data_IF_042894076641
#
_entry.id   IF_042894076641
#
_cell.length_a   1.000
_cell.length_b   1.000
_cell.length_c   1.000
_cell.angle_alpha   90.00
_cell.angle_beta   90.00
_cell.angle_gamma   90.00
#
_symmetry.space_group_name_H-M   'P 1'
#
loop_
_entity.id
_entity.type
_entity.pdbx_description
1 polymer ?
#
# COMPACT_ATOMS: atom_id res chain seq x y z
N UNK A 1 -16.86 -24.75 -32.44
CA UNK A 1 -17.11 -23.11 -32.73
C UNK A 1 -16.38 -22.85 -31.75
N UNK A 2 -14.96 -22.24 -32.30
CA UNK A 2 -13.66 -21.68 -31.69
C UNK A 2 -14.82 -20.32 -30.75
N UNK A 3 -14.29 -19.87 -29.33
CA UNK A 3 -14.86 -18.69 -28.99
C UNK A 3 -14.39 -17.95 -29.24
N UNK A 4 -14.94 -16.52 -30.14
CA UNK A 4 -14.43 -15.40 -30.38
C UNK A 4 -13.30 -14.94 -29.27
N UNK A 5 -12.08 -14.65 -29.39
CA UNK A 5 -11.41 -13.64 -28.52
C UNK A 5 -11.96 -12.38 -28.02
N UNK A 6 -11.90 -12.23 -27.25
CA UNK A 6 -12.53 -10.76 -26.79
C UNK A 6 -11.91 -9.31 -27.26
N UNK A 7 -12.17 -8.58 -27.45
CA UNK A 7 -12.26 -7.32 -28.44
C UNK A 7 -11.21 -6.83 -27.40
N UNK A 8 -9.89 -6.05 -28.13
CA UNK A 8 -8.52 -5.47 -27.03
C UNK A 8 -9.29 -4.36 -26.31
N UNK A 9 -9.02 -4.23 -24.88
CA UNK A 9 -9.77 -3.09 -24.38
C UNK A 9 -9.29 -1.86 -24.52
N UNK A 10 -10.12 -0.88 -24.80
CA UNK A 10 -9.73 0.21 -25.34
C UNK A 10 -8.60 0.92 -23.86
N UNK A 11 -8.00 1.66 -24.39
CA UNK A 11 -6.85 2.48 -23.61
C UNK A 11 -7.77 3.37 -22.06
N UNK A 12 -8.69 3.64 -22.28
CA UNK A 12 -9.60 4.46 -21.90
C UNK A 12 -10.50 3.18 -20.66
N UNK A 13 -10.54 1.63 -20.97
CA UNK A 13 -11.15 0.97 -20.07
C UNK A 13 -10.18 0.52 -19.11
N UNK A 14 -8.53 0.42 -19.75
CA UNK A 14 -7.47 -0.20 -19.21
C UNK A 14 -6.98 0.99 -18.26
N UNK A 15 -7.27 2.12 -18.55
CA UNK A 15 -6.69 3.08 -17.66
C UNK A 15 -7.91 3.12 -15.88
N UNK A 16 -9.61 3.22 -16.54
CA UNK A 16 -10.12 2.75 -15.56
C UNK A 16 -9.86 1.79 -14.48
N UNK A 17 -9.64 0.70 -14.83
CA UNK A 17 -9.82 -0.64 -14.53
C UNK A 17 -8.15 -0.60 -13.73
N UNK A 18 -7.17 0.47 -14.04
CA UNK A 18 -6.22 0.14 -13.58
C UNK A 18 -6.19 1.13 -11.88
N UNK A 19 -7.54 2.41 -12.25
CA UNK A 19 -7.41 3.37 -11.69
C UNK A 19 -8.21 2.48 -10.24
N UNK A 20 -9.32 1.88 -10.58
CA UNK A 20 -9.92 1.26 -9.60
C UNK A 20 -9.34 -0.08 -8.74
N UNK A 21 -8.27 -0.38 -9.27
CA UNK A 21 -6.94 -1.51 -8.28
C UNK A 21 -6.28 -0.57 -7.74
N UNK A 22 -6.08 0.13 -8.19
CA UNK A 22 -5.78 1.57 -7.36
C UNK A 22 -6.25 1.54 -5.90
N UNK A 23 -7.72 1.99 -6.25
CA UNK A 23 -8.64 1.74 -4.91
C UNK A 23 -8.71 0.23 -3.98
N UNK A 24 -9.13 -0.64 -5.13
CA UNK A 24 -9.62 -1.70 -4.12
C UNK A 24 -7.88 -2.74 -4.22
N UNK A 25 -7.27 -2.73 -3.37
CA UNK A 25 -5.75 -3.40 -3.35
C UNK A 25 -6.21 -4.73 -2.41
N UNK A 26 -7.54 -5.05 -2.00
CA UNK A 26 -7.97 -6.85 -2.09
C UNK A 26 -8.53 -7.08 -2.77
N UNK A 27 -8.88 -7.01 -3.90
CA UNK A 27 -8.78 -7.24 -4.99
C UNK A 27 -7.68 -8.61 -5.48
N UNK A 28 -8.15 -10.24 -5.00
CA UNK A 28 -7.41 -11.20 -5.39
C UNK A 28 -6.75 -11.48 -6.87
N UNK A 29 -5.71 -11.21 -6.71
CA UNK A 29 -4.83 -11.22 -8.57
C UNK A 29 -5.31 -12.59 -9.33
N UNK A 30 -6.55 -12.39 -9.92
CA UNK A 30 -7.13 -12.88 -10.94
C UNK A 30 -6.04 -13.31 -11.89
N UNK A 31 -5.54 -13.10 -12.25
CA UNK A 31 -4.27 -12.73 -13.11
C UNK A 31 -3.21 -13.40 -12.49
N UNK A 32 -3.67 -14.58 -11.55
CA UNK A 32 -2.45 -15.78 -11.21
C UNK A 32 -2.48 -16.95 -12.33
N UNK A 33 -3.33 -16.69 -13.06
CA UNK A 33 -3.34 -17.70 -14.56
C UNK A 33 -3.10 -17.51 -15.58
N UNK A 34 -2.27 -15.91 -15.66
CA UNK A 34 -1.16 -15.65 -16.76
C UNK A 34 -0.17 -15.51 -16.90
N UNK A 35 0.95 -16.48 -17.83
CA UNK A 35 2.05 -17.04 -17.30
C UNK A 35 3.28 -15.58 -17.40
N UNK A 36 2.94 -14.82 -18.20
CA UNK A 36 3.61 -13.73 -17.81
C UNK A 36 3.59 -12.64 -17.05
N UNK A 37 4.88 -12.62 -16.10
CA UNK A 37 4.65 -11.26 -15.34
C UNK A 37 5.03 -10.01 -15.73
N UNK A 38 3.99 -9.35 -16.14
CA UNK A 38 4.09 -8.10 -16.57
C UNK A 38 4.05 -6.90 -15.43
N UNK A 39 5.18 -5.96 -15.74
CA UNK A 39 4.97 -4.93 -15.06
C UNK A 39 3.85 -4.27 -15.12
N UNK A 40 3.09 -3.95 -13.87
CA UNK A 40 1.90 -2.54 -13.42
C UNK A 40 2.90 -1.52 -14.01
N UNK A 41 3.08 -0.83 -14.82
CA UNK A 41 3.97 0.41 -14.53
C UNK A 41 3.16 1.60 -14.18
N UNK A 42 1.65 1.62 -14.26
CA UNK A 42 1.39 2.65 -13.80
C UNK A 42 0.41 2.64 -12.43
N UNK A 43 0.57 1.22 -12.00
CA UNK A 43 0.70 1.30 -10.03
C UNK A 43 2.10 1.64 -9.56
N UNK A 44 3.09 1.39 -10.03
CA UNK A 44 4.56 1.66 -9.61
C UNK A 44 4.71 3.22 -9.89
N UNK A 45 4.48 4.12 -10.52
CA UNK A 45 4.62 5.65 -10.51
C UNK A 45 4.35 6.32 -9.80
N UNK A 46 3.37 6.06 -8.70
CA UNK A 46 3.43 6.70 -7.50
C UNK A 46 4.62 5.98 -6.02
N UNK A 47 4.66 5.13 -6.45
CA UNK A 47 5.78 4.79 -5.78
C UNK A 47 7.47 5.25 -6.04
N UNK A 48 7.81 5.09 -7.85
CA UNK A 48 9.04 6.04 -7.92
C UNK A 48 8.40 7.12 -7.36
N UNK A 49 7.72 8.20 -7.79
CA UNK A 49 7.62 9.71 -7.62
C UNK A 49 8.05 9.90 -6.03
N UNK A 50 7.61 9.05 -5.23
CA UNK A 50 8.06 9.50 -3.68
C UNK A 50 9.30 9.09 -3.05
N UNK A 51 10.34 8.40 -4.21
CA UNK A 51 11.83 7.93 -3.88
C UNK A 51 12.37 9.67 -4.59
N UNK A 52 11.41 10.07 -5.52
CA UNK A 52 12.25 11.24 -6.40
C UNK A 52 12.09 12.20 -5.73
N UNK A 53 11.02 12.19 -4.75
CA UNK A 53 10.44 13.48 -4.05
C UNK A 53 11.53 13.72 -2.87
N UNK A 54 12.32 12.57 -2.73
CA UNK A 54 13.62 12.42 -1.53
C UNK A 54 14.58 13.67 -2.02
N UNK A 55 14.93 13.80 -2.98
CA UNK A 55 15.77 14.82 -3.72
C UNK A 55 15.30 16.38 -3.98
N UNK A 56 13.95 16.26 -3.08
CA UNK A 56 13.57 17.96 -3.07
C UNK A 56 14.05 18.70 -1.83
N UNK A 57 14.77 18.09 -1.17
CA UNK A 57 16.01 18.73 0.10
C UNK A 57 17.19 19.32 -0.24
N UNK A 58 17.37 18.93 -1.12
CA UNK A 58 18.24 20.19 -1.77
C UNK A 58 17.97 21.19 -2.40
N UNK A 59 16.62 21.52 -2.47
CA UNK A 59 15.75 23.17 -2.65
C UNK A 59 15.09 23.64 -1.25
N UNK A 60 14.59 22.73 -0.63
CA UNK A 60 13.62 23.12 0.82
C UNK A 60 14.33 23.04 1.94
N UNK A 61 15.61 22.81 1.78
CA UNK A 61 16.74 22.21 2.73
C UNK A 61 16.61 21.35 3.89
N UNK A 62 17.07 21.40 5.03
CA UNK A 62 16.66 20.43 6.29
C UNK A 62 16.80 21.23 7.16
N UNK A 63 15.63 20.93 8.18
CA UNK A 63 15.50 21.87 9.53
C UNK A 63 15.21 20.48 10.43
N UNK A 64 15.54 21.02 11.51
CA UNK A 64 15.61 20.06 12.87
C UNK A 64 14.36 19.69 13.03
N UNK A 65 13.48 20.18 13.32
CA UNK A 65 11.79 20.06 13.33
C UNK A 65 11.53 18.90 12.20
N UNK A 66 11.47 19.04 11.20
CA UNK A 66 11.40 18.18 9.59
C UNK A 66 12.22 16.77 10.04
N UNK A 67 13.25 16.21 10.67
CA UNK A 67 13.92 15.46 10.77
C UNK A 67 13.46 14.62 11.97
N UNK A 68 12.97 15.26 13.37
CA UNK A 68 12.26 14.57 14.27
C UNK A 68 11.00 14.06 14.04
N UNK A 69 10.13 14.91 13.16
CA UNK A 69 8.99 14.53 12.75
C UNK A 69 9.42 12.73 11.85
N UNK A 70 10.11 13.32 10.72
CA UNK A 70 10.60 11.45 10.49
C UNK A 70 10.56 11.10 10.98
N UNK A 71 11.95 11.38 12.02
CA UNK A 71 12.35 9.71 13.21
C UNK A 71 11.54 9.24 13.80
N UNK A 72 10.31 10.17 14.50
CA UNK A 72 8.81 9.86 15.30
C UNK A 72 8.34 9.29 14.35
N UNK A 73 7.67 9.26 13.15
CA UNK A 73 7.04 8.80 12.20
C UNK A 73 7.55 7.79 11.94
N UNK A 74 8.55 7.65 11.60
CA UNK A 74 9.51 6.15 11.36
C UNK A 74 8.90 5.39 12.82
N UNK A 75 9.47 5.72 14.00
CA UNK A 75 9.87 4.79 14.85
C UNK A 75 7.58 4.61 15.50
N UNK A 76 7.03 5.18 15.03
CA UNK A 76 5.39 5.31 15.76
C UNK A 76 4.77 4.53 14.41
N UNK A 77 5.07 4.20 13.51
CA UNK A 77 4.74 3.50 12.08
C UNK A 77 5.43 2.20 12.19
N UNK A 78 6.68 1.99 12.25
CA UNK A 78 7.11 0.68 12.52
C UNK A 78 6.49 -0.31 13.77
N UNK A 79 6.53 0.56 15.17
CA UNK A 79 5.64 -0.23 15.96
C UNK A 79 4.08 -0.35 15.57
N UNK A 80 3.52 0.12 14.99
CA UNK A 80 2.03 -0.40 14.60
C UNK A 80 2.58 -1.25 13.42
N UNK A 81 3.50 -1.31 12.47
CA UNK A 81 3.09 -2.62 11.46
C UNK A 81 3.47 -3.73 12.06
N UNK A 82 4.79 -3.41 12.86
CA UNK A 82 5.40 -4.92 13.74
C UNK A 82 4.78 -5.95 15.03
N UNK A 83 4.38 -4.49 15.73
CA UNK A 83 3.45 -4.59 16.95
C UNK A 83 2.04 -4.95 16.36
N UNK A 84 1.04 -4.47 15.83
CA UNK A 84 -0.29 -4.83 15.44
C UNK A 84 -0.67 -5.38 14.57
N UNK A 85 0.22 -5.25 13.33
CA UNK A 85 -0.15 -5.54 11.82
C UNK A 85 -0.19 -6.80 12.09
N UNK A 86 1.64 -7.19 12.19
CA UNK A 86 2.38 -8.39 12.10
C UNK A 86 1.65 -9.03 13.75
N UNK A 87 1.86 -8.66 14.48
CA UNK A 87 1.83 -9.64 15.72
C UNK A 87 0.42 -9.44 16.56
N UNK A 88 -0.16 -8.32 15.91
CA UNK A 88 -1.84 -8.50 16.78
C UNK A 88 -2.69 -8.97 15.67
N UNK A 89 -2.54 -8.52 14.47
CA UNK A 89 -3.83 -8.58 13.31
C UNK A 89 -3.74 -9.95 12.88
N UNK A 90 -2.63 -10.62 12.43
CA UNK A 90 -2.52 -11.59 11.67
C UNK A 90 -1.97 -13.17 12.60
N UNK A 91 -1.29 -12.69 13.53
CA UNK A 91 -1.17 -14.08 14.79
C UNK A 91 -1.53 -13.79 16.08
N UNK A 92 -2.50 -12.86 16.21
CA UNK A 92 -3.20 -12.99 17.09
C UNK A 92 -2.54 -12.94 18.46
N UNK A 93 -0.98 -12.72 18.56
CA UNK A 93 -0.14 -12.58 19.98
C UNK A 93 -0.42 -12.34 21.49
N UNK A 94 -1.50 -11.39 21.25
CA UNK A 94 -1.95 -10.86 22.70
C UNK A 94 -3.14 -10.11 22.16
N UNK A 95 -3.89 -9.66 23.59
CA UNK A 95 -5.07 -9.05 23.26
C UNK A 95 -5.15 -7.82 23.74
N UNK A 96 -5.87 -7.04 22.95
CA UNK A 96 -5.86 -5.48 23.67
C UNK A 96 -7.07 -4.80 23.36
N UNK A 97 -7.47 -3.33 24.02
CA UNK A 97 -8.91 -2.56 23.56
C UNK A 97 -9.48 -2.27 22.27
N UNK A 98 -10.43 -2.59 21.74
CA UNK A 98 -10.92 -2.03 21.02
C UNK A 98 -10.68 -0.66 20.58
N UNK A 99 -10.35 0.53 20.77
CA UNK A 99 -9.91 1.68 21.21
C UNK A 99 -8.27 1.65 20.27
N UNK A 100 -7.70 0.96 21.27
CA UNK A 100 -6.01 0.48 20.83
C UNK A 100 -6.00 0.00 19.23
N UNK A 101 -7.23 -0.99 18.98
CA UNK A 101 -6.96 -1.81 17.75
C UNK A 101 -7.49 -0.69 16.78
N UNK A 102 -7.97 0.09 16.97
CA UNK A 102 -8.35 1.23 16.02
C UNK A 102 -7.51 2.32 15.58
N UNK A 103 -6.76 2.33 16.79
CA UNK A 103 -5.81 3.53 16.91
C UNK A 103 -4.59 3.21 15.97
N UNK A 104 -4.18 1.62 16.06
CA UNK A 104 -2.94 1.13 15.45
C UNK A 104 -3.18 0.92 14.55
N UNK A 105 -4.73 0.39 13.92
CA UNK A 105 -5.17 0.28 12.50
C UNK A 105 -5.28 1.30 11.35
N UNK A 106 -5.64 2.60 12.24
CA UNK A 106 -5.23 3.70 11.36
C UNK A 106 -4.29 4.02 11.21
N UNK A 107 -2.92 4.03 11.89
CA UNK A 107 -1.79 4.43 11.78
C UNK A 107 -0.97 3.53 11.41
N UNK A 108 -1.33 2.24 11.50
CA UNK A 108 -0.47 1.17 10.45
C UNK A 108 -1.16 1.42 9.04
N UNK A 109 -2.21 1.99 8.77
CA UNK A 109 -2.56 2.44 7.27
C UNK A 109 -2.11 3.50 6.96
N UNK A 110 -1.74 4.62 7.40
CA UNK A 110 -0.58 5.14 7.07
C UNK A 110 0.82 5.14 6.50
N UNK A 111 1.20 3.89 6.40
CA UNK A 111 2.55 3.36 6.08
C UNK A 111 2.15 2.74 4.80
N UNK A 112 1.32 2.44 4.16
CA UNK A 112 1.45 2.38 2.55
C UNK A 112 1.53 0.91 2.76
N UNK A 113 0.80 -0.02 3.69
CA UNK A 113 1.22 -1.35 3.51
C UNK A 113 -0.02 -2.14 3.47
N UNK A 114 -1.13 -1.90 2.62
CA UNK A 114 -2.20 -2.69 2.74
C UNK A 114 -2.98 -2.17 4.00
N UNK A 115 -4.12 -2.37 4.19
CA UNK A 115 -4.83 -1.68 5.25
C UNK A 115 -4.79 -3.10 6.14
N UNK A 116 -5.15 -2.97 7.41
CA UNK A 116 -5.52 -4.18 8.43
C UNK A 116 -6.04 -5.29 8.30
N UNK A 117 -7.27 -4.86 7.53
CA UNK A 117 -8.15 -5.81 7.09
C UNK A 117 -7.48 -7.27 6.37
N UNK A 118 -6.77 -6.71 5.28
CA UNK A 118 -5.80 -7.76 4.77
C UNK A 118 -4.29 -7.88 5.42
N UNK A 119 -3.95 -7.59 6.02
CA UNK A 119 -3.11 -7.98 7.19
C UNK A 119 -3.32 -9.53 8.05
N UNK A 120 -4.89 -9.35 8.57
CA UNK A 120 -5.45 -9.88 9.42
C UNK A 120 -6.78 -11.51 8.74
N UNK A 121 -6.48 -11.28 7.28
CA UNK A 121 -7.00 -12.10 6.64
C UNK A 121 -6.09 -13.53 6.71
#
# INVERSE_FOLDING_TARGET
MPASAPPPSSLASRGLATLRRWFDTQGRDTDAASPDPRIDWLRAVPFIGMHLACVAVLWVGVSLTAVIVAVALYAVRMFAITGFYHRYFSHRTFRTSRVLQFVFALIGASSVQRGPLWWAA
#
